data_IF_628946363864
#
_entry.id   IF_628946363864
#
_cell.length_a   1.000
_cell.length_b   1.000
_cell.length_c   1.000
_cell.angle_alpha   90.00
_cell.angle_beta   90.00
_cell.angle_gamma   90.00
#
_symmetry.space_group_name_H-M   'P 1'
#
loop_
_entity.id
_entity.type
_entity.pdbx_description
1 polymer ?
#
# COMPACT_ATOMS: atom_id res chain seq x y z
N UNK A 1 6.14 19.40 1.37
CA UNK A 1 4.94 18.71 1.04
C UNK A 1 4.34 20.01 -0.06
N UNK A 2 3.81 19.92 -1.64
CA UNK A 2 3.20 20.64 -1.95
C UNK A 2 1.78 19.97 -2.18
N UNK A 3 0.62 21.33 -2.41
CA UNK A 3 -0.47 20.63 -2.43
C UNK A 3 -0.57 21.79 -4.67
N UNK A 4 -1.51 20.42 -4.83
CA UNK A 4 -1.80 21.00 -6.56
C UNK A 4 -3.76 20.79 -6.64
N UNK A 5 -3.93 21.52 -7.33
CA UNK A 5 -5.39 21.08 -8.06
C UNK A 5 -5.43 20.88 -9.62
N UNK A 6 -6.55 20.43 -9.94
CA UNK A 6 -6.17 20.05 -11.52
C UNK A 6 -7.31 21.38 -11.98
N UNK A 7 -6.97 21.81 -13.16
CA UNK A 7 -7.57 22.76 -13.57
C UNK A 7 -8.55 22.15 -14.69
N UNK A 8 -9.54 22.93 -15.02
CA UNK A 8 -10.68 22.54 -15.79
C UNK A 8 -10.10 21.45 -16.87
N UNK A 9 -9.08 22.20 -17.47
CA UNK A 9 -8.51 21.79 -18.96
C UNK A 9 -7.71 20.35 -18.82
N UNK A 10 -6.91 20.38 -17.50
CA UNK A 10 -6.11 19.69 -16.73
C UNK A 10 -7.11 18.06 -16.29
N UNK A 11 -7.92 18.19 -15.89
CA UNK A 11 -9.50 16.94 -16.03
C UNK A 11 -9.70 16.62 -17.35
N UNK A 12 -10.25 17.60 -18.61
CA UNK A 12 -10.53 17.09 -19.87
C UNK A 12 -9.42 16.25 -20.06
N UNK A 13 -8.32 16.98 -20.28
CA UNK A 13 -6.84 16.12 -20.69
C UNK A 13 -6.59 14.76 -20.27
N UNK A 14 -6.71 15.21 -18.71
CA UNK A 14 -6.33 13.51 -18.33
C UNK A 14 -7.56 12.47 -17.92
N UNK A 15 -8.46 12.68 -18.52
CA UNK A 15 -9.69 12.03 -18.96
C UNK A 15 -8.99 11.53 -20.23
N UNK A 16 -8.81 12.10 -20.93
CA UNK A 16 -8.99 11.90 -22.60
C UNK A 16 -7.62 10.86 -22.89
N UNK A 17 -6.41 11.40 -21.85
CA UNK A 17 -5.26 10.90 -22.30
C UNK A 17 -4.93 8.82 -22.07
N UNK A 18 -4.52 8.48 -23.26
CA UNK A 18 -4.48 6.67 -22.93
C UNK A 18 -3.11 6.53 -22.77
N UNK A 19 -2.04 8.13 -22.92
CA UNK A 19 -1.04 7.69 -22.89
C UNK A 19 -0.05 7.10 -21.45
N UNK A 20 0.66 6.51 -20.90
CA UNK A 20 0.92 6.34 -19.85
C UNK A 20 2.71 6.69 -19.72
N UNK A 21 2.98 6.92 -20.76
CA UNK A 21 4.25 7.29 -20.75
C UNK A 21 4.67 8.59 -20.12
N UNK A 22 5.95 9.02 -20.00
CA UNK A 22 6.45 10.07 -18.98
C UNK A 22 6.34 11.64 -20.44
N UNK A 23 6.40 10.94 -21.76
CA UNK A 23 5.69 12.60 -22.57
C UNK A 23 4.82 12.37 -23.29
N UNK A 24 3.94 12.19 -22.23
CA UNK A 24 2.59 12.56 -22.80
C UNK A 24 2.04 13.36 -23.61
N UNK A 25 1.47 13.20 -24.67
CA UNK A 25 0.98 14.11 -25.53
C UNK A 25 0.01 15.06 -25.38
N UNK A 26 0.36 16.37 -25.94
CA UNK A 26 -0.70 17.93 -25.47
C UNK A 26 -0.50 18.08 -23.15
N UNK A 27 0.55 17.06 -22.69
CA UNK A 27 0.52 17.36 -21.70
C UNK A 27 1.38 19.30 -21.57
N UNK A 28 0.92 19.69 -20.66
CA UNK A 28 0.67 21.22 -20.39
C UNK A 28 1.01 21.29 -18.47
N UNK A 29 1.71 22.21 -18.11
CA UNK A 29 1.91 23.27 -16.75
C UNK A 29 0.46 23.65 -16.26
N UNK A 30 0.11 24.18 -17.31
CA UNK A 30 -1.21 24.59 -17.10
C UNK A 30 -2.32 23.91 -16.73
N UNK A 31 -2.22 22.43 -16.81
CA UNK A 31 -3.03 21.74 -16.17
C UNK A 31 -3.47 21.28 -14.90
N UNK A 32 -2.47 21.96 -13.86
CA UNK A 32 -2.91 22.03 -12.12
C UNK A 32 -1.77 23.20 -11.81
N UNK A 33 -2.32 23.37 -10.90
CA UNK A 33 -1.78 24.75 -10.28
C UNK A 33 -1.12 24.45 -8.63
N UNK A 34 -0.80 25.08 -8.22
CA UNK A 34 -0.32 24.78 -6.58
C UNK A 34 -1.21 25.87 -5.90
N UNK A 35 -1.61 24.82 -5.02
CA UNK A 35 -2.72 25.88 -3.77
C UNK A 35 -1.90 25.73 -2.46
N UNK A 36 -1.87 26.72 -1.52
CA UNK A 36 -1.67 27.02 -0.25
C UNK A 36 -1.97 25.59 0.76
N UNK A 37 -1.22 24.56 1.38
CA UNK A 37 -1.16 23.81 2.80
C UNK A 37 -0.38 24.50 3.86
N UNK A 38 -1.16 24.00 4.79
CA UNK A 38 -0.32 24.04 6.05
C UNK A 38 -0.76 23.18 7.11
N UNK A 39 0.51 22.88 7.73
CA UNK A 39 0.54 21.95 8.83
C UNK A 39 -0.09 22.73 10.32
N UNK A 40 -0.81 21.51 11.00
CA UNK A 40 -1.54 22.17 12.17
C UNK A 40 -0.80 20.93 13.28
N UNK A 41 -0.54 21.31 14.84
CA UNK A 41 -1.02 20.66 15.68
C UNK A 41 -2.17 21.00 16.27
N UNK A 42 -3.17 21.74 16.23
CA UNK A 42 -3.95 21.75 16.82
C UNK A 42 -5.44 20.66 16.90
N UNK A 43 -5.34 20.09 16.09
CA UNK A 43 -6.34 19.08 15.66
C UNK A 43 -5.26 17.45 15.65
N UNK A 44 -6.13 16.74 15.63
CA UNK A 44 -5.58 15.50 15.39
C UNK A 44 -6.71 15.06 14.35
N UNK A 45 -5.73 14.15 13.19
CA UNK A 45 -6.64 13.28 12.42
C UNK A 45 -6.45 12.10 13.05
N UNK A 46 -7.31 11.30 11.96
CA UNK A 46 -7.15 10.04 12.36
C UNK A 46 -7.45 9.31 10.89
N UNK A 47 -7.00 8.37 11.20
CA UNK A 47 -6.96 7.17 9.73
C UNK A 47 -7.54 6.12 9.45
N UNK A 48 -8.02 5.51 8.60
CA UNK A 48 -9.46 4.50 8.40
C UNK A 48 -8.34 3.58 7.12
N UNK A 49 -8.26 1.89 7.92
CA UNK A 49 -7.72 1.43 7.01
C UNK A 49 -8.98 0.32 6.36
N UNK A 50 -8.52 -0.72 5.15
CA UNK A 50 -9.21 -1.39 4.88
C UNK A 50 -9.64 -2.76 6.12
N UNK A 51 -11.24 -3.21 6.12
CA UNK A 51 -11.38 -3.82 7.37
C UNK A 51 -10.87 -5.72 6.62
N UNK A 52 -10.66 -5.72 5.62
CA UNK A 52 -9.91 -7.13 5.37
C UNK A 52 -8.70 -6.52 4.79
N UNK A 53 -8.05 -7.74 4.93
CA UNK A 53 -6.39 -7.65 3.85
C UNK A 53 -5.52 -6.62 4.01
N UNK A 54 -4.87 -6.16 3.40
CA UNK A 54 -4.04 -5.30 3.22
C UNK A 54 -3.85 -4.00 2.63
N UNK A 55 -3.82 -3.03 2.60
CA UNK A 55 -3.87 -1.54 2.60
C UNK A 55 -2.73 -1.52 1.22
N UNK A 56 -1.72 -2.17 1.51
CA UNK A 56 -0.24 -2.51 0.41
C UNK A 56 -0.45 -3.73 -0.61
N UNK A 57 -1.24 -3.49 -1.34
CA UNK A 57 -0.54 -4.86 -2.73
C UNK A 57 0.63 -4.95 -3.75
N UNK A 58 1.77 -3.68 -3.19
CA UNK A 58 3.09 -4.14 -3.49
C UNK A 58 3.42 -5.45 -3.89
N UNK A 59 3.76 -6.28 -3.09
CA UNK A 59 4.06 -7.71 -2.83
C UNK A 59 2.74 -8.85 -2.95
N UNK A 60 1.62 -8.72 -3.60
CA UNK A 60 0.64 -9.35 -3.27
C UNK A 60 -0.16 -8.91 -5.22
N UNK A 61 0.80 -8.48 -6.10
CA UNK A 61 0.63 -7.32 -7.34
C UNK A 61 -0.86 -8.26 -8.16
N UNK A 62 -0.61 -9.77 -7.80
CA UNK A 62 -1.74 -10.33 -8.72
C UNK A 62 -3.05 -10.61 -7.78
N UNK A 63 -3.11 -10.16 -6.52
CA UNK A 63 -4.79 -9.87 -5.87
C UNK A 63 -5.01 -8.56 -5.73
N UNK A 64 -4.46 -7.52 -6.16
CA UNK A 64 -5.33 -6.63 -7.05
C UNK A 64 -5.76 -6.23 -8.15
N UNK A 65 -7.19 -5.93 -8.05
CA UNK A 65 -8.24 -5.46 -9.00
C UNK A 65 -8.59 -4.48 -9.07
N UNK A 66 -8.96 -3.56 -10.04
CA UNK A 66 -9.49 -2.27 -10.55
C UNK A 66 -10.70 -2.10 -9.56
N UNK A 67 -10.99 -3.49 -9.62
CA UNK A 67 -13.28 -3.29 -9.51
C UNK A 67 -12.58 -3.78 -8.34
N UNK A 68 -11.97 -3.99 -7.48
CA UNK A 68 -11.69 -4.97 -5.87
C UNK A 68 -12.85 -3.64 -4.65
N UNK A 69 -13.82 -4.69 -4.08
CA UNK A 69 -14.54 -4.46 -3.07
C UNK A 69 -13.74 -4.00 -1.86
N UNK A 70 -14.22 -3.52 -0.94
CA UNK A 70 -13.60 -3.55 0.18
C UNK A 70 -14.40 -2.58 1.21
N UNK A 71 -14.72 -3.13 2.66
CA UNK A 71 -15.38 -2.18 3.29
C UNK A 71 -14.01 -1.60 4.39
N UNK A 72 -14.74 -0.64 5.22
CA UNK A 72 -13.39 0.23 5.47
C UNK A 72 -13.55 0.43 7.46
N UNK A 73 -12.36 0.46 8.03
CA UNK A 73 -12.50 0.33 9.50
C UNK A 73 -11.57 1.81 10.23
N UNK A 74 -12.15 2.22 11.42
CA UNK A 74 -11.30 3.16 12.26
C UNK A 74 -9.91 2.40 12.88
N UNK A 75 -8.86 2.46 11.94
CA UNK A 75 -7.60 1.81 12.37
C UNK A 75 -6.68 2.49 12.28
N UNK A 76 -5.37 2.48 12.51
CA UNK A 76 -4.22 2.65 12.39
C UNK A 76 -3.28 1.41 11.02
N UNK A 77 -3.32 2.41 10.25
CA UNK A 77 -2.43 1.43 8.98
C UNK A 77 -0.89 1.30 9.42
N UNK A 78 -1.07 -0.76 9.22
CA UNK A 78 0.15 -1.19 9.21
C UNK A 78 1.36 -0.73 8.39
N UNK A 79 2.84 -0.35 9.02
CA UNK A 79 3.88 -0.37 8.60
C UNK A 79 4.02 -0.95 6.94
N UNK A 80 4.97 -0.40 5.93
CA UNK A 80 5.19 -0.88 4.90
C UNK A 80 5.60 -2.36 4.36
N UNK A 81 6.78 -2.81 5.57
CA UNK A 81 7.31 -3.98 6.08
C UNK A 81 6.42 -4.83 6.76
N UNK A 82 5.20 -4.68 6.71
CA UNK A 82 4.60 -5.35 7.84
C UNK A 82 4.09 -6.93 7.36
N UNK A 83 4.12 -8.26 8.27
CA UNK A 83 4.43 -9.12 7.65
C UNK A 83 2.69 -9.95 7.10
N UNK A 84 1.80 -9.61 6.84
CA UNK A 84 0.60 -8.76 6.51
C UNK A 84 0.30 -8.73 5.27
N UNK A 85 1.25 -8.01 4.98
CA UNK A 85 1.78 -7.70 3.57
C UNK A 85 2.38 -8.07 2.63
N UNK A 86 3.02 -9.49 3.04
CA UNK A 86 3.74 -10.38 2.55
C UNK A 86 3.98 -11.37 2.79
N UNK A 87 2.41 -12.59 2.81
CA UNK A 87 2.39 -13.59 3.10
C UNK A 87 3.07 -14.57 2.24
N UNK A 88 3.78 -14.26 0.84
CA UNK A 88 3.97 -15.16 0.30
C UNK A 88 5.81 -15.87 1.15
N UNK A 89 6.44 -15.11 2.25
CA UNK A 89 7.70 -14.83 2.73
C UNK A 89 7.24 -16.17 3.89
N UNK A 90 6.40 -15.74 4.43
CA UNK A 90 5.44 -16.80 5.82
C UNK A 90 5.41 -17.92 5.57
N UNK A 91 4.90 -18.28 4.15
CA UNK A 91 3.78 -19.45 3.93
C UNK A 91 5.14 -20.42 3.42
N UNK A 92 6.47 -20.22 3.31
CA UNK A 92 7.55 -21.35 2.86
C UNK A 92 8.11 -21.80 4.06
N UNK A 93 7.26 -22.86 4.17
CA UNK A 93 8.06 -24.13 5.25
C UNK A 93 8.71 -25.13 4.13
N UNK A 94 8.66 -25.08 3.29
CA UNK A 94 9.56 -26.52 2.36
C UNK A 94 10.99 -26.51 3.11
N UNK A 95 11.15 -26.75 3.59
CA UNK A 95 12.95 -27.35 3.87
C UNK A 95 12.61 -27.71 5.99
N UNK A 96 12.64 -28.56 6.26
CA UNK A 96 13.30 -29.69 7.29
C UNK A 96 12.19 -30.41 8.36
N UNK A 97 11.49 -30.70 8.47
CA UNK A 97 10.23 -31.71 8.46
C UNK A 97 11.41 -33.10 8.70
N UNK A 98 12.25 -33.43 8.44
CA UNK A 98 13.48 -34.34 8.37
C UNK A 98 14.28 -34.25 8.91
N UNK A 99 14.92 -33.40 9.43
CA UNK A 99 15.82 -33.57 10.59
C UNK A 99 15.35 -33.75 12.34
N UNK A 100 14.35 -33.78 12.80
CA UNK A 100 13.68 -34.44 13.87
C UNK A 100 14.33 -35.70 14.30
N UNK A 101 15.14 -36.53 12.58
CA UNK A 101 15.17 -37.78 13.17
C UNK A 101 16.25 -37.87 13.54
N UNK A 102 17.37 -36.87 14.17
CA UNK A 102 18.70 -36.34 14.88
C UNK A 102 18.47 -35.59 16.02
N UNK A 103 17.58 -36.15 17.40
CA UNK A 103 17.09 -35.72 18.19
C UNK A 103 18.62 -35.82 19.14
N UNK A 104 19.45 -34.54 19.37
CA UNK A 104 20.69 -34.13 20.33
C UNK A 104 19.52 -34.39 21.48
N UNK A 105 19.93 -34.53 22.43
CA UNK A 105 19.36 -34.72 23.84
C UNK A 105 19.29 -33.14 24.06
N UNK A 106 17.70 -32.96 24.32
CA UNK A 106 17.37 -31.05 24.63
C UNK A 106 16.75 -31.60 26.06
N UNK A 107 17.50 -31.01 26.98
CA UNK A 107 17.31 -30.76 28.39
C UNK A 107 16.57 -29.27 28.29
N UNK A 108 15.62 -29.08 28.59
CA UNK A 108 14.57 -27.81 28.67
C UNK A 108 14.55 -27.75 30.16
N UNK A 109 14.76 -27.10 30.84
CA UNK A 109 15.12 -26.79 32.36
C UNK A 109 14.32 -25.32 32.74
N UNK A 110 13.49 -24.45 31.67
CA UNK A 110 12.61 -23.24 32.41
C UNK A 110 11.73 -23.49 31.38
N UNK A 111 10.45 -23.31 32.48
CA UNK A 111 9.33 -23.52 31.42
C UNK A 111 8.45 -22.02 31.84
#
# INVERSE_FOLDING_TARGET
MKAYKLTPTGYDWGRSNTDRGNNSKGYALAHYEKVPLSVSDRFLGFFVTPEQGSWNYNFMDVSHDADMKYDLILSSPKKFDDELHHPSHFMNFSNEENSDTFSTDREDRFS
#
